data_IF_202851145851
#
_entry.id   IF_202851145851
#
_cell.length_a   1.000
_cell.length_b   1.000
_cell.length_c   1.000
_cell.angle_alpha   90.00
_cell.angle_beta   90.00
_cell.angle_gamma   90.00
#
_symmetry.space_group_name_H-M   'P 1'
#
loop_
_entity.id
_entity.type
_entity.pdbx_description
1 polymer ?
#
# COMPACT_ATOMS: atom_id res chain seq x y z
N UNK A 1 -21.31 10.72 7.49
CA UNK A 1 -19.98 10.71 8.24
C UNK A 1 -19.19 10.85 7.29
N UNK A 2 -19.50 11.05 5.66
CA UNK A 2 -18.48 11.99 5.14
C UNK A 2 -18.99 12.83 4.40
N UNK A 3 -18.13 14.01 4.15
CA UNK A 3 -18.91 15.49 3.60
C UNK A 3 -18.87 15.02 1.97
N UNK A 4 -18.76 14.89 1.37
CA UNK A 4 -19.18 14.54 0.12
C UNK A 4 -19.14 12.96 -0.50
N UNK A 5 -19.94 12.53 0.01
CA UNK A 5 -20.38 11.14 -0.09
C UNK A 5 -20.64 10.98 -1.86
N UNK A 6 -19.86 10.02 -2.71
CA UNK A 6 -20.25 9.12 -3.93
C UNK A 6 -20.34 7.79 -3.80
N UNK A 7 -21.40 7.45 -3.92
CA UNK A 7 -21.59 5.90 -4.08
C UNK A 7 -20.66 5.25 -4.95
N UNK A 8 -20.50 5.33 -5.81
CA UNK A 8 -19.29 4.52 -6.64
C UNK A 8 -18.11 5.15 -6.46
N UNK A 9 -17.70 6.30 -6.14
CA UNK A 9 -16.26 5.98 -5.70
C UNK A 9 -16.21 5.69 -4.21
N UNK A 10 -17.04 5.74 -3.72
CA UNK A 10 -16.87 5.19 -2.26
C UNK A 10 -16.69 3.49 -2.12
N UNK A 11 -18.29 2.83 -2.80
CA UNK A 11 -17.72 1.36 -3.01
C UNK A 11 -16.64 1.04 -3.34
N UNK A 12 -16.16 1.09 -4.38
CA UNK A 12 -15.13 0.94 -5.25
C UNK A 12 -13.63 1.12 -4.21
N UNK A 13 -13.95 2.06 -3.55
CA UNK A 13 -12.41 2.46 -2.61
C UNK A 13 -12.06 1.67 -1.50
N UNK A 14 -13.84 0.93 -0.74
CA UNK A 14 -13.99 0.17 0.32
C UNK A 14 -13.94 -1.15 -0.10
N UNK A 15 -14.27 -1.84 -1.53
CA UNK A 15 -14.03 -2.82 -2.37
C UNK A 15 -12.70 -3.34 -1.92
N UNK A 16 -11.94 -2.24 -2.56
CA UNK A 16 -10.44 -2.11 -3.46
C UNK A 16 -9.51 -2.38 -2.05
N UNK A 17 -10.09 -1.39 -0.84
CA UNK A 17 -9.34 -1.86 0.27
C UNK A 17 -9.28 -2.61 1.20
N UNK A 18 -10.47 -2.88 1.13
CA UNK A 18 -10.53 -4.79 1.91
C UNK A 18 -10.42 -5.84 0.93
N UNK A 19 -9.79 -5.57 0.06
CA UNK A 19 -9.70 -7.25 -0.77
C UNK A 19 -10.52 -8.05 -1.70
N UNK A 20 -11.73 -7.31 -1.36
CA UNK A 20 -12.62 -8.48 -1.72
C UNK A 20 -12.91 -8.17 -3.86
N UNK A 21 -12.13 -7.24 -4.26
CA UNK A 21 -12.40 -7.51 -5.46
C UNK A 21 -11.04 -8.64 -6.27
N UNK A 22 -11.35 -9.26 -6.89
CA UNK A 22 -10.37 -10.36 -7.61
C UNK A 22 -9.90 -9.66 -8.62
N UNK A 23 -10.06 -8.67 -8.78
CA UNK A 23 -9.54 -8.29 -10.03
C UNK A 23 -8.07 -7.32 -9.82
N UNK A 24 -8.49 -6.32 -8.42
CA UNK A 24 -6.90 -5.32 -8.01
C UNK A 24 -6.80 -5.89 -6.80
N UNK A 25 -4.88 -5.48 -7.15
CA UNK A 25 -4.59 -5.55 -6.15
C UNK A 25 -4.68 -4.73 -4.90
N UNK A 26 -4.56 -5.48 -3.54
CA UNK A 26 -4.55 -4.58 -2.54
C UNK A 26 -3.88 -4.02 -2.35
N UNK A 27 -4.12 -2.56 -1.85
CA UNK A 27 -3.50 -1.38 -1.39
C UNK A 27 -2.96 -0.97 -0.21
N UNK A 28 -2.03 -1.36 0.35
CA UNK A 28 -1.75 -1.13 1.89
C UNK A 28 -1.10 0.20 1.74
N UNK A 29 -1.53 1.40 1.87
CA UNK A 29 -1.44 3.12 2.30
C UNK A 29 -0.65 2.99 3.42
N UNK A 30 0.62 3.94 3.73
CA UNK A 30 1.32 4.30 4.93
C UNK A 30 0.68 5.95 5.40
N UNK A 31 -0.48 5.48 6.31
CA UNK A 31 -0.41 7.36 6.79
C UNK A 31 0.46 8.14 7.09
N UNK A 32 1.10 8.10 7.59
CA UNK A 32 2.44 8.78 7.50
C UNK A 32 2.87 9.47 6.23
N UNK A 33 3.24 8.63 5.23
CA UNK A 33 3.60 9.13 4.12
C UNK A 33 2.50 10.07 3.57
N UNK A 34 1.45 9.30 3.87
CA UNK A 34 0.34 10.20 3.12
C UNK A 34 -0.04 11.48 4.12
N UNK A 35 0.24 11.84 5.10
CA UNK A 35 0.25 12.65 5.84
C UNK A 35 1.66 13.46 5.18
N UNK A 36 2.61 13.37 5.18
CA UNK A 36 3.50 14.53 4.36
C UNK A 36 3.65 14.55 3.17
N UNK A 37 3.01 13.67 1.98
CA UNK A 37 2.71 14.08 0.67
C UNK A 37 1.49 15.19 0.65
N UNK A 38 0.54 15.33 1.62
CA UNK A 38 -0.45 16.29 1.21
C UNK A 38 -0.83 17.00 2.17
N UNK A 39 -0.02 17.46 3.28
CA UNK A 39 0.19 18.16 4.49
C UNK A 39 1.45 18.20 5.08
N UNK A 40 2.38 18.53 4.33
CA UNK A 40 4.05 18.70 4.48
C UNK A 40 4.13 20.01 5.52
N UNK A 41 3.19 20.96 5.58
CA UNK A 41 3.50 22.44 6.37
C UNK A 41 2.64 21.89 7.89
N UNK A 42 1.74 20.70 8.12
CA UNK A 42 1.18 20.22 9.13
C UNK A 42 -0.20 21.06 9.20
N UNK A 43 -0.57 21.94 8.26
CA UNK A 43 -1.68 22.92 8.38
C UNK A 43 -2.99 22.28 8.80
N UNK A 44 -3.29 21.25 8.13
CA UNK A 44 -4.55 20.90 8.06
C UNK A 44 -4.16 20.07 9.89
N UNK A 45 -2.98 19.07 10.35
CA UNK A 45 -3.23 18.23 11.46
C UNK A 45 -3.05 19.37 12.90
N UNK A 46 -2.62 20.84 12.21
CA UNK A 46 -2.85 22.06 13.68
C UNK A 46 -3.68 22.58 13.76
N UNK A 47 -4.62 22.16 12.86
CA UNK A 47 -6.09 22.97 12.51
C UNK A 47 -6.80 22.04 13.67
N UNK A 48 -6.39 20.58 13.58
CA UNK A 48 -7.67 19.55 14.48
C UNK A 48 -6.94 18.96 15.45
N UNK A 49 -5.67 19.19 15.19
CA UNK A 49 -4.95 18.11 16.38
C UNK A 49 -4.48 19.66 17.27
N UNK A 50 -5.18 20.41 17.96
CA UNK A 50 -4.53 21.50 18.75
C UNK A 50 -3.31 21.38 19.80
N UNK A 51 -3.57 20.14 20.40
CA UNK A 51 -1.93 19.81 21.12
C UNK A 51 -0.94 19.52 20.34
N UNK A 52 -1.24 19.72 19.52
CA UNK A 52 0.04 19.27 18.47
C UNK A 52 0.51 20.82 17.64
N UNK A 53 -0.26 22.07 18.31
CA UNK A 53 0.41 22.88 17.29
C UNK A 53 1.60 23.75 17.54
N UNK A 54 2.05 23.73 18.75
CA UNK A 54 3.17 23.67 19.00
C UNK A 54 4.35 22.38 18.52
N UNK A 55 4.02 21.49 17.97
CA UNK A 55 4.84 20.62 17.85
C UNK A 55 5.73 21.23 16.71
N UNK A 56 7.23 20.78 16.57
CA UNK A 56 7.99 21.07 15.18
C UNK A 56 7.32 20.58 13.79
N UNK A 57 7.61 20.90 12.65
CA UNK A 57 7.26 20.28 11.70
C UNK A 57 7.77 19.45 11.39
N UNK A 58 9.34 18.78 11.97
CA UNK A 58 10.12 17.91 11.80
C UNK A 58 9.22 16.74 12.59
N UNK A 59 8.39 16.37 13.70
CA UNK A 59 8.24 15.50 14.37
C UNK A 59 6.25 15.58 14.09
N UNK A 60 6.06 16.69 13.69
CA UNK A 60 4.51 16.39 13.81
C UNK A 60 3.32 15.24 12.80
N UNK A 61 4.35 14.82 12.06
CA UNK A 61 3.73 13.60 11.35
C UNK A 61 4.37 12.33 12.04
N UNK A 62 5.16 12.64 12.79
CA UNK A 62 5.38 11.44 13.63
C UNK A 62 6.22 12.00 15.37
N UNK A 63 4.75 12.10 16.01
CA UNK A 63 5.12 12.99 17.77
C UNK A 63 5.86 12.08 18.33
N UNK A 64 5.47 10.74 18.34
CA UNK A 64 6.58 9.96 19.34
C UNK A 64 7.94 9.72 18.78
N UNK A 65 8.29 10.67 18.05
CA UNK A 65 9.71 10.53 17.68
C UNK A 65 10.08 11.70 18.75
N UNK A 66 9.75 12.61 19.37
CA UNK A 66 10.10 14.17 19.88
C UNK A 66 11.01 13.52 20.84
N UNK A 67 12.01 14.02 21.37
CA UNK A 67 12.72 14.01 22.62
C UNK A 67 11.89 14.98 23.70
N UNK A 68 12.52 14.11 24.66
CA UNK A 68 11.75 14.76 26.30
C UNK A 68 11.87 16.20 26.35
N UNK A 69 12.85 16.81 25.45
CA UNK A 69 13.10 18.57 25.84
C UNK A 69 12.59 18.99 24.38
N UNK A 70 11.71 18.08 23.17
CA UNK A 70 10.93 18.93 22.58
C UNK A 70 9.60 18.84 23.05
N UNK A 71 8.81 17.89 23.57
CA UNK A 71 8.04 17.39 24.35
C UNK A 71 7.79 18.75 25.08
N UNK A 72 8.93 19.16 26.19
CA UNK A 72 8.77 20.14 27.02
C UNK A 72 8.68 21.29 26.07
N UNK A 73 9.48 21.88 25.21
CA UNK A 73 9.23 22.80 24.22
C UNK A 73 8.02 23.02 23.46
N UNK A 74 7.57 22.05 23.27
CA UNK A 74 5.99 21.95 22.04
C UNK A 74 5.12 21.89 23.41
N UNK A 75 5.39 22.19 24.47
CA UNK A 75 4.14 21.71 25.42
C UNK A 75 3.45 20.61 25.27
N UNK A 76 3.57 19.78 24.74
CA UNK A 76 2.88 18.17 24.22
C UNK A 76 3.92 17.14 24.70
N UNK A 77 3.13 16.17 25.76
CA UNK A 77 3.56 15.50 26.27
C UNK A 77 3.03 13.91 25.68
N UNK A 78 3.84 12.96 25.47
CA UNK A 78 3.50 11.82 25.04
C UNK A 78 3.04 11.16 25.68
N UNK A 79 1.76 10.63 25.65
CA UNK A 79 0.77 9.17 26.76
C UNK A 79 -0.13 10.02 27.52
N UNK A 80 0.22 11.49 27.40
CA UNK A 80 -0.48 12.67 28.27
C UNK A 80 -1.97 13.36 27.28
N UNK A 81 -0.59 14.60 26.91
CA UNK A 81 -1.68 15.32 25.83
C UNK A 81 -1.81 14.83 24.52
N UNK A 82 -0.76 13.92 23.98
CA UNK A 82 -1.23 12.94 22.70
C UNK A 82 -0.59 11.37 22.82
N UNK A 83 -1.15 10.69 22.21
CA UNK A 83 -1.45 9.22 22.88
C UNK A 83 -0.56 8.82 21.79
N UNK A 84 0.55 7.82 22.82
CA UNK A 84 1.57 6.81 22.00
C UNK A 84 0.91 5.56 21.04
N UNK A 85 1.91 5.62 19.90
CA UNK A 85 1.52 4.64 18.73
C UNK A 85 1.30 3.67 19.38
N UNK A 86 -0.34 2.41 19.15
CA UNK A 86 -0.74 1.67 19.46
C UNK A 86 0.11 0.45 19.02
N UNK A 87 0.92 0.31 17.92
CA UNK A 87 1.41 -0.34 17.02
C UNK A 87 2.32 0.01 16.13
N UNK A 88 3.51 -0.84 16.11
CA UNK A 88 4.41 -0.80 15.00
C UNK A 88 3.61 -0.21 13.69
N UNK A 89 4.05 0.97 12.84
CA UNK A 89 2.88 0.44 11.31
C UNK A 89 3.73 -0.44 10.39
N UNK A 90 4.89 -0.65 9.91
CA UNK A 90 5.96 -0.89 9.19
C UNK A 90 5.91 -2.29 9.58
N UNK A 91 5.45 -2.48 10.81
CA UNK A 91 5.49 -4.28 11.37
C UNK A 91 4.04 -4.83 10.81
N UNK A 92 3.28 -3.58 11.20
CA UNK A 92 1.73 -4.23 10.79
C UNK A 92 1.05 -4.03 9.18
N UNK A 93 1.76 -3.33 8.56
CA UNK A 93 1.75 -3.18 7.29
C UNK A 93 2.47 -4.46 6.95
N UNK A 94 3.65 -5.13 7.16
CA UNK A 94 4.15 -6.09 6.62
C UNK A 94 2.97 -7.03 6.63
N UNK A 95 2.64 -7.65 8.47
CA UNK A 95 2.12 -8.72 8.84
C UNK A 95 0.67 -9.00 7.62
N UNK A 96 0.10 -7.38 8.02
CA UNK A 96 -0.94 -7.43 6.89
C UNK A 96 -0.89 -8.21 5.59
N UNK A 97 0.05 -7.39 5.06
CA UNK A 97 0.63 -7.62 3.37
C UNK A 97 1.21 -8.93 3.05
N UNK A 98 1.77 -10.20 4.30
CA UNK A 98 1.91 -11.31 3.99
C UNK A 98 0.64 -12.21 4.63
N UNK A 99 -0.28 -11.82 5.18
CA UNK A 99 -1.49 -12.41 5.54
C UNK A 99 -2.66 -12.25 3.95
N UNK A 100 -2.81 -11.12 3.77
CA UNK A 100 -2.82 -11.05 1.79
C UNK A 100 -2.40 -11.97 0.99
N UNK A 101 -0.81 -12.02 0.95
CA UNK A 101 -0.21 -12.63 0.06
C UNK A 101 -0.56 -14.22 0.49
N UNK A 102 -0.42 -15.07 1.75
CA UNK A 102 -1.01 -16.12 2.11
C UNK A 102 -2.45 -16.96 1.68
N UNK A 103 -3.14 -15.79 1.33
CA UNK A 103 -4.40 -15.99 1.19
C UNK A 103 -4.51 -16.30 -0.60
N UNK A 104 -3.82 -15.18 -1.04
CA UNK A 104 -4.06 -14.99 -2.60
C UNK A 104 -3.03 -16.53 -3.18
N UNK A 105 -2.45 -17.42 -2.82
CA UNK A 105 -1.68 -18.05 -2.90
C UNK A 105 -2.45 -19.47 -3.22
N UNK A 106 -3.19 -19.61 -2.31
CA UNK A 106 -4.35 -20.49 -1.90
C UNK A 106 -4.86 -20.97 -4.34
N UNK A 107 -4.92 -22.08 -4.14
CA UNK A 107 -5.69 -22.85 -5.02
C UNK A 107 -7.25 -22.07 -5.74
N UNK A 108 -8.12 -21.88 -4.50
CA UNK A 108 -9.40 -22.00 -4.41
C UNK A 108 -9.41 -19.96 -4.85
N UNK A 109 -8.64 -19.30 -3.79
CA UNK A 109 -8.41 -17.76 -4.61
C UNK A 109 -8.28 -17.77 -6.00
N UNK A 110 -7.19 -18.45 -6.74
CA UNK A 110 -6.98 -18.14 -8.11
C UNK A 110 -7.99 -18.34 -8.88
N UNK A 111 -9.05 -19.66 -8.80
CA UNK A 111 -9.55 -20.16 -9.23
C UNK A 111 -11.04 -19.10 -9.39
N UNK A 112 -11.39 -18.70 -8.31
CA UNK A 112 -12.34 -17.56 -8.06
C UNK A 112 -11.82 -16.16 -9.16
N UNK A 113 -10.77 -15.98 -8.43
CA UNK A 113 -10.03 -14.24 -8.98
C UNK A 113 -10.33 -14.59 -10.93
N UNK A 114 -9.84 -15.99 -11.53
CA UNK A 114 -9.51 -16.09 -12.69
C UNK A 114 -11.32 -16.15 -12.93
N UNK A 115 -12.34 -17.13 -12.82
CA UNK A 115 -13.58 -16.53 -12.98
C UNK A 115 -14.31 -15.14 -13.00
N UNK A 116 -13.52 -14.34 -12.00
CA UNK A 116 -14.46 -13.12 -11.87
C UNK A 116 -13.47 -12.18 -12.74
N UNK A 117 -12.19 -12.68 -13.35
CA UNK A 117 -11.69 -11.72 -14.34
C UNK A 117 -11.74 -12.19 -15.89
N UNK A 118 -12.71 -13.65 -15.97
CA UNK A 118 -12.91 -13.92 -17.09
C UNK A 118 -14.69 -12.82 -17.14
N UNK A 119 -15.38 -12.78 -16.53
CA UNK A 119 -16.84 -12.33 -16.29
C UNK A 119 -16.74 -10.64 -16.40
N UNK A 120 -15.80 -10.36 -15.98
CA UNK A 120 -16.06 -8.41 -15.41
C UNK A 120 -14.41 -8.02 -15.72
N UNK A 121 -13.36 -8.66 -16.59
CA UNK A 121 -12.12 -7.98 -16.84
C UNK A 121 -11.91 -7.76 -18.46
N UNK A 122 -12.01 -6.32 -18.45
CA UNK A 122 -12.09 -6.06 -19.98
C UNK A 122 -10.49 -7.14 -20.73
N UNK A 123 -11.26 -7.15 -21.95
CA UNK A 123 -10.93 -8.51 -22.92
C UNK A 123 -9.85 -8.21 -23.37
N UNK A 124 -9.00 -6.91 -23.43
CA UNK A 124 -7.71 -6.06 -23.78
C UNK A 124 -6.56 -7.05 -23.39
N UNK A 125 -6.67 -7.50 -21.74
CA UNK A 125 -5.93 -8.14 -20.98
C UNK A 125 -4.96 -9.35 -20.90
N UNK A 126 -5.87 -10.71 -21.33
CA UNK A 126 -5.76 -11.84 -21.62
C UNK A 126 -4.71 -12.24 -22.41
N UNK A 127 -5.12 -11.50 -23.72
CA UNK A 127 -4.44 -12.21 -25.11
C UNK A 127 -3.12 -11.74 -24.67
N UNK A 128 -2.56 -10.29 -24.68
CA UNK A 128 -1.23 -9.63 -24.24
C UNK A 128 -0.24 -10.16 -23.27
N UNK A 129 -1.04 -10.69 -22.02
CA UNK A 129 -0.03 -11.27 -21.14
C UNK A 129 0.43 -12.46 -21.86
N UNK A 130 -0.60 -13.15 -22.46
CA UNK A 130 -0.21 -14.77 -22.98
C UNK A 130 0.84 -14.78 -23.99
N UNK A 131 0.95 -13.43 -24.53
CA UNK A 131 1.50 -13.27 -25.71
C UNK A 131 3.12 -13.07 -25.17
N UNK A 132 3.02 -12.01 -23.93
CA UNK A 132 4.13 -11.62 -23.30
C UNK A 132 4.78 -12.84 -22.73
N UNK A 133 4.16 -13.66 -22.04
CA UNK A 133 4.72 -15.05 -21.62
C UNK A 133 5.30 -16.05 -22.60
N UNK A 134 4.29 -16.19 -23.91
CA UNK A 134 4.84 -16.55 -24.82
C UNK A 134 6.53 -16.50 -25.57
N UNK A 135 6.29 -14.90 -25.65
CA UNK A 135 7.74 -14.24 -26.43
C UNK A 135 8.96 -14.24 -24.80
N UNK A 136 8.55 -13.80 -23.77
CA UNK A 136 9.35 -14.79 -23.12
C UNK A 136 10.19 -15.79 -22.67
N UNK A 137 9.26 -16.31 -22.54
CA UNK A 137 9.74 -18.18 -22.83
C UNK A 137 10.25 -18.08 -23.94
N UNK A 138 10.36 -18.02 -25.15
CA UNK A 138 10.73 -18.20 -26.25
C UNK A 138 12.29 -17.19 -26.46
N UNK A 139 12.69 -16.49 -25.76
CA UNK A 139 13.42 -15.48 -25.71
C UNK A 139 14.44 -16.03 -24.40
N UNK A 140 14.30 -17.18 -23.63
CA UNK A 140 14.87 -17.89 -22.68
C UNK A 140 15.60 -18.67 -23.34
N UNK A 141 14.66 -19.67 -24.05
CA UNK A 141 14.69 -20.78 -24.67
C UNK A 141 15.97 -20.43 -25.97
N UNK A 142 15.60 -19.51 -26.51
CA UNK A 142 16.76 -19.02 -27.55
C UNK A 142 17.97 -18.39 -27.03
N UNK A 143 18.20 -18.18 -25.85
CA UNK A 143 19.24 -17.76 -24.56
C UNK A 143 20.05 -19.06 -24.59
N UNK A 144 19.17 -20.08 -24.11
CA UNK A 144 20.05 -21.12 -23.40
C UNK A 144 20.54 -22.05 -24.53
N UNK A 145 20.15 -22.07 -25.83
CA UNK A 145 20.61 -22.58 -27.35
C UNK A 145 21.86 -22.16 -27.71
N UNK A 146 21.73 -20.63 -27.47
CA UNK A 146 23.11 -19.51 -27.90
C UNK A 146 24.24 -19.47 -27.47
N UNK A 147 24.17 -20.73 -26.16
CA UNK A 147 24.97 -20.47 -25.05
C UNK A 147 26.30 -21.57 -25.10
N UNK A 148 25.15 -22.55 -26.25
CA UNK A 148 26.35 -23.99 -26.03
C UNK A 148 27.14 -23.99 -26.92
N UNK A 149 27.35 -22.70 -27.92
CA UNK A 149 27.99 -23.15 -29.39
C UNK A 149 29.10 -21.96 -29.06
N UNK A 150 29.72 -21.81 -28.26
CA UNK A 150 30.62 -20.62 -27.95
C UNK A 150 31.77 -21.46 -27.09
N UNK A 151 31.61 -22.77 -26.53
CA UNK A 151 33.33 -23.85 -26.65
C UNK A 151 33.12 -24.65 -27.48
N UNK A 152 34.40 -24.32 -28.05
CA UNK A 152 35.33 -25.32 -29.22
C UNK A 152 36.18 -24.19 -30.04
N UNK A 153 37.19 -23.43 -29.95
CA UNK A 153 38.55 -22.97 -30.44
C UNK A 153 39.12 -22.97 -30.02
#
# INVERSE_FOLDING_TARGET
LFVDYEPGIHWNQCQMQSGTTGINTVRIYNPIKQGQDHDPEGHFIRRWLPELAQVPVVHLHMPWQMSEADQERSNCRLGSDYPLPLLDYAEAAKQARDRVWALRKGRQYRCEADAIQQQHGSRRGSSDRQARRSRRRRQKEGMAEGQLTLDFG
#
